data_IF_617716833890
#
_entry.id   IF_617716833890
#
_cell.length_a   1.000
_cell.length_b   1.000
_cell.length_c   1.000
_cell.angle_alpha   90.00
_cell.angle_beta   90.00
_cell.angle_gamma   90.00
#
_symmetry.space_group_name_H-M   'P 1'
#
loop_
_entity.id
_entity.type
_entity.pdbx_description
1 polymer ?
#
# COMPACT_ATOMS: atom_id res chain seq x y z
N UNK A 1 6.44 11.60 36.53
CA UNK A 1 5.49 11.56 37.58
C UNK A 1 3.98 11.40 36.08
N UNK A 2 4.25 11.42 34.93
CA UNK A 2 2.80 11.59 33.86
C UNK A 2 2.89 10.19 33.09
N UNK A 3 4.02 9.55 33.12
CA UNK A 3 4.26 8.44 32.66
C UNK A 3 3.64 6.87 32.75
N UNK A 4 2.72 6.90 33.61
CA UNK A 4 2.24 6.20 34.89
C UNK A 4 0.74 5.90 34.58
N UNK A 5 0.12 7.00 34.19
CA UNK A 5 -1.57 6.99 34.02
C UNK A 5 -2.12 6.29 32.56
N UNK A 6 -1.17 5.98 30.96
CA UNK A 6 -1.24 5.71 30.01
C UNK A 6 -1.37 3.80 30.55
N UNK A 7 -0.34 3.60 31.31
CA UNK A 7 -0.43 1.72 31.47
C UNK A 7 -1.48 1.30 32.49
N UNK A 8 -2.08 2.34 33.67
CA UNK A 8 -3.19 1.99 34.24
C UNK A 8 -4.91 2.21 33.43
N UNK A 9 -4.59 2.58 32.47
CA UNK A 9 -5.86 2.01 31.41
C UNK A 9 -6.13 0.77 31.15
N UNK A 10 -5.06 0.08 30.87
CA UNK A 10 -4.75 -1.58 30.53
C UNK A 10 -4.96 -2.29 31.67
N UNK A 11 -6.12 -2.44 32.41
CA UNK A 11 -6.52 -3.31 33.37
C UNK A 11 -6.04 -4.66 33.38
N UNK A 12 -5.00 -5.39 33.78
CA UNK A 12 -5.12 -6.65 34.25
C UNK A 12 -4.98 -7.54 33.09
N UNK A 13 -3.61 -7.27 31.73
CA UNK A 13 -3.55 -8.02 30.97
C UNK A 13 -2.00 -8.38 30.85
N UNK A 14 -1.47 -9.35 30.64
CA UNK A 14 0.08 -9.72 30.67
C UNK A 14 0.32 -9.55 29.00
N UNK A 15 0.19 -8.26 28.36
CA UNK A 15 0.26 -8.11 27.99
C UNK A 15 1.96 -7.85 27.22
N UNK A 16 1.78 -8.85 26.47
CA UNK A 16 3.82 -8.88 25.78
C UNK A 16 3.90 -8.72 24.87
N UNK A 17 4.39 -7.05 24.29
CA UNK A 17 4.98 -7.29 22.90
C UNK A 17 6.55 -7.88 22.41
N UNK A 18 6.70 -8.26 21.66
CA UNK A 18 7.69 -9.36 21.28
C UNK A 18 8.39 -9.21 19.71
N UNK A 19 9.71 -9.53 19.14
CA UNK A 19 10.06 -9.24 18.27
C UNK A 19 9.45 -10.00 17.22
N UNK A 20 9.55 -10.45 15.80
CA UNK A 20 8.98 -10.89 15.29
C UNK A 20 9.78 -12.28 15.04
N UNK A 21 9.32 -13.64 15.00
CA UNK A 21 10.41 -14.70 15.34
C UNK A 21 10.64 -15.53 14.00
N UNK A 22 9.81 -15.12 12.62
CA UNK A 22 10.36 -15.99 11.78
C UNK A 22 9.23 -16.43 10.54
N UNK A 23 9.01 -17.26 9.89
CA UNK A 23 8.42 -17.72 9.34
C UNK A 23 7.39 -18.38 10.10
N UNK A 24 7.35 -19.04 11.46
CA UNK A 24 6.67 -19.26 12.63
C UNK A 24 5.36 -18.23 12.46
N UNK A 25 5.43 -17.04 12.63
CA UNK A 25 4.69 -15.80 12.92
C UNK A 25 4.10 -15.38 11.46
N UNK A 26 3.75 -15.68 10.15
CA UNK A 26 3.49 -15.62 9.41
C UNK A 26 1.85 -16.20 9.10
N UNK A 27 1.38 -16.89 9.78
CA UNK A 27 0.19 -17.59 9.82
C UNK A 27 -1.00 -16.76 10.79
N UNK A 28 0.00 -16.39 11.58
CA UNK A 28 -0.82 -15.22 12.98
C UNK A 28 -0.52 -13.78 12.29
N UNK A 29 0.35 -13.16 11.75
CA UNK A 29 0.48 -12.25 10.77
C UNK A 29 -1.22 -12.21 9.86
N UNK A 30 -1.20 -12.63 9.04
CA UNK A 30 -2.13 -12.78 8.21
C UNK A 30 -3.49 -13.28 8.58
N UNK A 31 -3.80 -13.92 9.54
CA UNK A 31 -5.01 -14.15 10.72
C UNK A 31 -5.40 -12.81 11.55
N UNK A 32 -4.21 -11.79 12.10
CA UNK A 32 -4.92 -11.00 12.72
C UNK A 32 -4.91 -9.93 11.66
N UNK A 33 -4.20 -9.47 10.53
CA UNK A 33 -4.74 -8.27 9.61
C UNK A 33 -6.25 -9.22 9.02
N UNK A 34 -6.33 -9.98 8.69
CA UNK A 34 -7.54 -10.48 7.99
C UNK A 34 -8.63 -10.30 9.23
N UNK A 35 -8.96 -10.67 10.29
CA UNK A 35 -9.21 -10.46 11.11
C UNK A 35 -9.98 -9.04 11.70
N UNK A 36 -8.90 -8.52 11.47
CA UNK A 36 -8.97 -6.74 11.46
C UNK A 36 -9.96 -6.01 10.54
N UNK A 37 -9.52 -5.98 9.23
CA UNK A 37 -10.29 -5.94 7.96
C UNK A 37 -11.72 -6.30 7.89
N UNK A 38 -11.63 -8.12 8.45
CA UNK A 38 -13.06 -7.90 7.96
C UNK A 38 -13.60 -7.77 9.17
N UNK A 39 -13.83 -7.51 10.31
CA UNK A 39 -14.28 -6.21 11.37
C UNK A 39 -14.84 -5.08 11.14
N UNK A 40 -13.66 -4.18 10.19
CA UNK A 40 -13.94 -3.28 9.45
C UNK A 40 -14.73 -3.11 8.24
N UNK A 41 -15.29 -4.17 8.23
CA UNK A 41 -15.98 -4.51 6.20
C UNK A 41 -14.84 -4.10 5.53
N UNK A 42 -13.48 -3.83 5.61
CA UNK A 42 -12.19 -4.11 4.52
C UNK A 42 -12.59 -4.69 3.77
N UNK A 43 -12.47 -5.14 2.35
CA UNK A 43 -12.86 -5.83 1.49
C UNK A 43 -11.35 -6.40 0.96
N UNK A 44 -10.47 -6.18 1.55
CA UNK A 44 -9.17 -6.69 1.36
C UNK A 44 -8.53 -7.74 2.05
N UNK A 45 -7.79 -8.84 1.64
CA UNK A 45 -7.29 -9.90 2.24
C UNK A 45 -5.65 -10.19 1.89
N UNK A 46 -4.87 -10.96 2.81
CA UNK A 46 -3.73 -11.25 3.17
C UNK A 46 -3.12 -12.78 3.12
N UNK A 47 -2.84 -13.16 2.04
CA UNK A 47 -2.23 -14.69 1.86
C UNK A 47 -1.32 -15.01 2.96
N UNK A 48 -0.71 -16.07 3.18
CA UNK A 48 0.29 -16.56 3.93
C UNK A 48 1.84 -16.27 2.99
N UNK A 49 1.38 -16.61 1.93
CA UNK A 49 2.07 -16.70 0.54
C UNK A 49 2.46 -14.97 0.54
N UNK A 50 2.07 -13.93 0.29
CA UNK A 50 1.82 -12.56 0.30
C UNK A 50 2.90 -12.40 1.90
N UNK A 51 2.39 -13.06 2.72
CA UNK A 51 3.33 -12.41 4.16
C UNK A 51 4.60 -13.02 3.63
N UNK A 52 4.72 -14.23 2.97
CA UNK A 52 6.39 -14.74 3.03
C UNK A 52 6.75 -13.78 1.83
N UNK A 53 6.43 -13.67 0.63
CA UNK A 53 7.03 -12.62 -0.53
C UNK A 53 7.53 -11.37 0.28
N UNK A 54 6.42 -10.45 1.17
CA UNK A 54 6.88 -9.53 1.61
C UNK A 54 7.83 -9.77 2.50
N UNK A 55 8.10 -10.32 3.58
CA UNK A 55 9.16 -10.42 4.30
C UNK A 55 10.66 -10.65 4.03
N UNK A 56 10.42 -11.58 3.01
CA UNK A 56 11.92 -12.56 2.54
C UNK A 56 12.72 -11.37 2.22
N UNK A 57 12.56 -10.19 2.02
CA UNK A 57 13.60 -9.27 1.11
C UNK A 57 14.06 -7.63 2.02
N UNK A 58 14.16 -8.12 3.26
CA UNK A 58 14.76 -6.62 3.70
C UNK A 58 15.11 -5.67 2.85
N UNK A 59 15.44 -4.39 3.29
CA UNK A 59 15.83 -3.18 3.27
C UNK A 59 16.31 -2.31 4.42
N UNK A 60 16.60 -1.24 3.75
CA UNK A 60 16.88 -0.49 4.63
C UNK A 60 15.70 0.33 4.92
N UNK A 61 14.91 0.77 4.19
CA UNK A 61 13.70 1.02 4.77
C UNK A 61 12.52 -0.18 5.80
N UNK A 62 12.82 -1.12 5.51
CA UNK A 62 12.38 -1.85 6.27
C UNK A 62 12.82 -3.41 6.64
N UNK A 63 13.14 -3.79 7.77
CA UNK A 63 13.55 -4.82 8.23
C UNK A 63 12.59 -6.04 9.28
N UNK A 64 11.99 -6.71 8.97
CA UNK A 64 10.94 -7.30 9.65
C UNK A 64 11.45 -7.91 10.91
N UNK A 65 13.09 -8.14 10.77
CA UNK A 65 13.64 -8.91 12.23
C UNK A 65 13.90 -7.22 13.21
N UNK A 66 13.92 -6.35 12.57
CA UNK A 66 13.99 -4.90 13.79
C UNK A 66 12.41 -4.16 13.71
N UNK A 67 11.97 -4.56 12.48
CA UNK A 67 10.91 -3.76 12.42
C UNK A 67 9.31 -3.90 12.78
N UNK A 68 9.26 -5.44 12.59
CA UNK A 68 7.61 -6.10 13.12
C UNK A 68 7.75 -6.90 14.39
N UNK A 69 6.50 -6.36 14.87
CA UNK A 69 6.86 -6.77 16.60
C UNK A 69 4.66 -7.65 16.60
N UNK A 70 4.95 -8.94 17.65
CA UNK A 70 3.47 -9.31 17.79
C UNK A 70 3.40 -9.07 19.13
N UNK A 71 2.00 -9.08 19.31
CA UNK A 71 1.83 -8.61 20.87
C UNK A 71 0.68 -9.90 20.91
N UNK A 72 1.27 -10.21 22.51
CA UNK A 72 0.41 -11.65 22.64
C UNK A 72 -0.07 -11.27 24.00
N UNK A 73 -1.58 -11.91 24.79
CA UNK A 73 -2.15 -12.00 25.56
C UNK A 73 -2.30 -12.95 25.75
N UNK A 74 -1.75 -13.58 27.41
CA UNK A 74 -1.70 -14.95 28.12
C UNK A 74 -0.46 -16.19 26.80
N UNK A 75 -0.25 -15.78 25.93
CA UNK A 75 0.73 -16.56 25.46
C UNK A 75 0.17 -16.47 24.02
N UNK A 76 -0.89 -15.97 23.64
CA UNK A 76 -1.78 -15.84 22.03
C UNK A 76 -1.37 -14.79 21.32
N UNK A 77 -0.78 -14.52 20.19
CA UNK A 77 -0.74 -13.06 19.27
C UNK A 77 -2.44 -12.55 19.05
N UNK A 78 -2.39 -11.60 19.60
CA UNK A 78 -3.85 -10.34 19.52
C UNK A 78 -3.26 -9.47 18.71
N UNK A 79 -2.39 -8.78 18.08
CA UNK A 79 -2.09 -7.88 17.56
C UNK A 79 -0.36 -7.85 16.95
N UNK A 80 -0.96 -7.05 15.72
CA UNK A 80 0.90 -7.15 14.87
C UNK A 80 0.88 -5.70 14.21
N UNK A 81 1.82 -5.17 14.78
CA UNK A 81 2.37 -3.81 14.79
C UNK A 81 3.43 -3.64 13.64
N UNK A 82 4.03 -2.62 13.05
CA UNK A 82 5.12 -2.46 12.23
C UNK A 82 5.62 -1.07 11.98
N UNK A 83 6.72 -0.63 11.98
CA UNK A 83 7.12 0.65 11.17
C UNK A 83 7.71 0.75 9.83
N UNK A 84 7.85 1.65 9.14
CA UNK A 84 9.30 1.72 8.01
C UNK A 84 9.62 3.09 7.97
N UNK A 85 10.25 3.37 6.87
CA UNK A 85 10.42 4.86 6.57
C UNK A 85 10.64 5.34 4.84
N UNK A 86 10.93 6.32 4.57
CA UNK A 86 10.64 6.53 2.97
C UNK A 86 11.00 8.49 3.54
N UNK A 87 12.03 8.42 2.32
CA UNK A 87 12.24 9.55 1.74
C UNK A 87 10.87 10.47 0.95
N UNK A 88 10.26 11.10 1.57
CA UNK A 88 8.71 11.88 0.78
C UNK A 88 9.37 12.32 -0.18
N UNK A 89 8.82 12.25 -1.48
CA UNK A 89 8.43 13.47 -2.68
C UNK A 89 8.16 15.16 -2.34
N UNK A 90 7.67 15.10 -0.99
CA UNK A 90 7.87 16.63 0.02
C UNK A 90 8.57 16.77 0.44
N UNK A 91 9.75 16.14 0.28
CA UNK A 91 10.97 16.87 0.77
C UNK A 91 11.38 16.21 2.52
N UNK A 92 10.34 15.75 3.07
CA UNK A 92 10.32 15.11 4.58
C UNK A 92 10.96 13.44 4.16
N UNK A 93 11.40 13.07 5.59
CA UNK A 93 11.48 11.54 6.06
C UNK A 93 10.76 11.17 6.90
N UNK A 94 9.66 10.22 6.30
CA UNK A 94 8.32 9.65 7.08
C UNK A 94 8.63 8.47 7.26
N UNK A 95 8.45 8.65 8.92
CA UNK A 95 8.52 7.34 9.71
C UNK A 95 6.92 6.63 9.63
N UNK A 96 6.66 5.63 9.00
CA UNK A 96 5.33 5.35 9.22
C UNK A 96 4.95 4.28 9.83
N UNK A 97 3.38 4.09 10.86
CA UNK A 97 3.57 3.00 11.54
C UNK A 97 2.21 2.66 11.12
N UNK A 98 2.41 0.88 11.12
CA UNK A 98 0.97 0.22 10.81
C UNK A 98 0.91 -0.69 12.24
N UNK A 99 -0.57 -1.04 11.94
CA UNK A 99 -1.06 -1.95 13.45
C UNK A 99 -2.31 -2.51 13.37
N UNK A 100 -2.43 -3.92 13.44
CA UNK A 100 -3.89 -4.49 13.30
C UNK A 100 -4.08 -4.98 14.36
N UNK A 101 -5.55 -5.35 15.06
CA UNK A 101 -5.69 -6.26 16.41
C UNK A 101 -6.78 -6.44 16.17
N UNK A 102 -7.18 -8.11 16.86
CA UNK A 102 -7.86 -8.77 16.60
C UNK A 102 -8.92 -8.32 17.24
N UNK A 103 -10.26 -8.17 16.20
CA UNK A 103 -11.73 -7.74 17.20
C UNK A 103 -12.34 -7.67 18.71
N UNK A 104 -12.12 -9.42 19.33
CA UNK A 104 -12.24 -9.81 20.45
C UNK A 104 -11.22 -8.61 21.58
N UNK A 105 -10.23 -8.28 21.08
CA UNK A 105 -8.82 -7.39 22.14
C UNK A 105 -9.12 -6.23 21.40
N UNK A 106 -9.64 -5.12 20.51
CA UNK A 106 -10.07 -3.70 20.72
C UNK A 106 -10.57 -4.07 21.81
N UNK A 107 -10.49 -1.83 21.77
CA UNK A 107 -11.29 -1.11 22.93
C UNK A 107 -10.32 -1.80 24.43
N UNK A 108 -9.52 -2.18 24.70
CA UNK A 108 -8.41 -2.64 25.77
C UNK A 108 -6.95 -1.51 25.50
N UNK A 109 -7.81 -1.00 25.14
CA UNK A 109 -5.93 0.39 25.26
C UNK A 109 -4.66 -0.85 24.46
N UNK A 110 -4.86 -1.50 23.60
CA UNK A 110 -3.62 -2.39 22.91
C UNK A 110 -3.66 -1.52 21.84
N UNK A 111 -4.51 -0.88 21.06
CA UNK A 111 -4.12 -0.13 20.08
C UNK A 111 -3.57 1.73 20.05
N UNK A 112 -3.53 1.97 20.99
CA UNK A 112 -3.18 3.04 21.44
C UNK A 112 -1.45 2.53 22.74
N UNK A 113 -1.18 1.70 22.86
CA UNK A 113 -0.29 1.22 23.29
C UNK A 113 1.26 1.13 22.30
N UNK A 114 0.38 0.61 21.30
CA UNK A 114 1.24 -0.10 19.89
C UNK A 114 1.73 1.49 19.17
N UNK A 115 0.78 1.80 19.18
CA UNK A 115 1.02 3.92 17.85
C UNK A 115 2.15 4.47 19.39
N UNK A 116 1.67 4.03 20.45
CA UNK A 116 2.71 4.84 21.72
C UNK A 116 4.30 4.33 21.45
N UNK A 117 4.24 3.06 21.27
CA UNK A 117 5.46 1.82 21.26
C UNK A 117 6.07 2.08 19.81
N UNK A 118 5.37 2.32 18.87
CA UNK A 118 5.88 2.59 17.49
C UNK A 118 6.62 4.24 17.21
N UNK A 119 5.89 5.25 18.03
CA UNK A 119 6.12 6.39 18.07
C UNK A 119 7.96 6.61 18.72
N UNK A 120 7.88 5.62 19.85
CA UNK A 120 9.47 5.94 20.62
C UNK A 120 10.36 4.92 19.74
N UNK A 121 9.85 3.92 19.41
CA UNK A 121 11.01 3.28 18.13
C UNK A 121 11.27 3.98 16.57
N UNK A 122 9.99 4.64 15.97
CA UNK A 122 10.49 5.34 15.04
C UNK A 122 11.48 6.90 15.37
N UNK A 123 11.64 7.19 16.60
CA UNK A 123 11.95 8.51 17.33
C UNK A 123 13.42 7.74 17.48
N UNK A 124 13.64 6.44 17.83
CA UNK A 124 14.96 5.83 17.97
C UNK A 124 15.89 5.90 16.82
N UNK A 125 14.97 4.98 16.11
CA UNK A 125 15.68 5.14 14.44
C UNK A 125 15.84 6.29 13.85
N UNK A 126 15.03 7.40 14.04
CA UNK A 126 14.96 8.54 13.27
C UNK A 126 16.45 9.47 13.99
N UNK A 127 17.00 8.76 15.18
CA UNK A 127 18.30 9.64 16.01
C UNK A 127 19.46 9.33 14.80
N UNK A 128 19.45 7.18 14.53
CA UNK A 128 20.69 6.95 13.61
C UNK A 128 20.50 7.77 12.47
N UNK A 129 19.31 8.13 11.83
CA UNK A 129 19.94 8.98 10.55
C UNK A 129 20.05 9.86 10.05
N UNK A 130 20.90 9.90 9.49
CA UNK A 130 21.72 11.77 9.45
C UNK A 130 20.54 11.98 8.28
N UNK A 131 20.51 13.18 7.90
CA UNK A 131 19.50 13.50 6.93
C UNK A 131 19.30 15.03 7.34
N UNK A 132 19.23 16.18 6.00
CA UNK A 132 18.91 17.13 6.32
C UNK A 132 17.22 17.31 6.07
N UNK A 133 16.54 16.44 5.80
CA UNK A 133 14.72 16.42 5.31
C UNK A 133 14.37 16.42 7.03
N UNK A 134 13.26 17.68 7.11
CA UNK A 134 12.32 17.33 8.10
C UNK A 134 11.82 16.19 8.84
N UNK A 135 11.87 15.87 9.70
CA UNK A 135 11.48 13.76 10.28
C UNK A 135 9.59 14.38 10.63
N UNK A 136 9.05 13.43 10.14
CA UNK A 136 7.55 13.29 10.70
C UNK A 136 7.50 11.72 11.27
N UNK A 137 6.06 11.71 11.60
CA UNK A 137 5.47 10.70 11.66
C UNK A 137 4.45 10.04 11.06
N UNK A 138 4.25 9.55 10.17
CA UNK A 138 2.93 8.94 9.15
C UNK A 138 2.31 7.79 9.89
N UNK A 139 1.04 7.63 9.56
CA UNK A 139 0.15 6.38 9.35
C UNK A 139 -0.82 6.81 8.51
N UNK A 140 -1.29 5.49 7.95
CA UNK A 140 -2.28 5.85 7.01
C UNK A 140 -3.52 5.01 8.14
N UNK A 141 -5.03 5.65 7.67
CA UNK A 141 -6.44 4.84 7.77
C UNK A 141 -7.34 4.80 6.90
N UNK A 142 -7.73 3.21 6.71
CA UNK A 142 -9.46 3.35 5.84
C UNK A 142 -10.60 3.93 6.36
N UNK A 143 -11.34 4.55 5.79
CA UNK A 143 -12.57 5.50 6.57
C UNK A 143 -13.06 4.69 6.91
N UNK A 144 -13.31 3.37 6.70
CA UNK A 144 -14.00 1.63 7.47
C UNK A 144 -13.63 1.80 8.88
N UNK A 145 -12.58 2.14 9.09
CA UNK A 145 -12.04 2.13 10.33
C UNK A 145 -12.23 3.17 11.41
N UNK A 146 -13.09 2.97 12.08
CA UNK A 146 -13.55 3.75 13.24
C UNK A 146 -12.37 3.89 14.10
N UNK A 147 -11.26 2.76 14.35
CA UNK A 147 -10.56 3.77 15.61
C UNK A 147 -9.36 4.09 15.12
N UNK A 148 -8.97 3.49 13.37
CA UNK A 148 -7.55 4.38 13.03
C UNK A 148 -7.77 5.75 13.15
N UNK A 149 -8.29 7.15 12.66
CA UNK A 149 -9.03 8.39 12.63
C UNK A 149 -8.56 8.47 14.20
N UNK A 150 -9.74 8.25 15.17
CA UNK A 150 -9.76 8.36 16.51
C UNK A 150 -8.24 8.63 17.04
N UNK A 151 -7.57 7.61 16.96
CA UNK A 151 -6.41 7.43 17.50
C UNK A 151 -5.18 8.19 16.70
N UNK A 152 -5.47 8.52 15.84
CA UNK A 152 -4.48 9.35 14.91
C UNK A 152 -4.30 10.78 15.72
N UNK A 153 -5.52 11.43 15.63
CA UNK A 153 -6.12 12.32 16.43
C UNK A 153 -5.60 12.34 18.03
N UNK A 154 -5.83 11.70 18.93
CA UNK A 154 -5.67 11.57 20.13
C UNK A 154 -4.36 11.75 20.26
N UNK A 155 -3.28 11.21 19.57
CA UNK A 155 -2.24 10.93 19.56
C UNK A 155 -1.53 12.54 18.50
N UNK A 156 -1.95 13.53 18.37
CA UNK A 156 -1.88 14.59 17.55
C UNK A 156 -1.12 14.26 16.25
N UNK A 157 -2.03 13.30 15.85
CA UNK A 157 -1.65 13.48 14.23
C UNK A 157 -2.52 14.00 13.12
N UNK A 158 -2.22 15.09 12.29
CA UNK A 158 -3.45 15.96 11.36
C UNK A 158 -3.40 14.84 10.14
N UNK A 159 -4.49 14.89 9.92
CA UNK A 159 -4.80 14.49 8.14
C UNK A 159 -4.01 15.40 7.06
N UNK A 160 -3.23 14.63 6.26
CA UNK A 160 -2.33 15.65 5.07
C UNK A 160 -2.94 15.11 4.04
N UNK A 161 -3.21 14.12 3.76
CA UNK A 161 -3.54 13.46 2.29
C UNK A 161 -5.03 12.74 2.30
N UNK A 162 -6.08 12.67 1.17
CA UNK A 162 -6.47 11.77 1.21
C UNK A 162 -6.53 10.94 -0.30
N UNK A 163 -6.83 9.79 -0.15
CA UNK A 163 -7.12 8.74 -1.26
C UNK A 163 -8.28 8.38 -1.92
N UNK A 164 -8.22 7.42 -2.88
CA UNK A 164 -9.90 6.89 -2.91
C UNK A 164 -9.19 5.83 -4.06
N UNK A 165 -9.74 4.40 -3.11
CA UNK A 165 -10.00 3.34 -4.35
C UNK A 165 -11.43 3.58 -4.94
N UNK A 166 -11.60 3.35 -5.95
CA UNK A 166 -11.97 3.21 -7.51
C UNK A 166 -12.24 2.20 -7.94
N UNK A 167 -13.50 1.53 -8.22
CA UNK A 167 -14.49 0.24 -8.94
C UNK A 167 -15.33 0.95 -10.25
N UNK A 168 -14.53 -0.24 -11.30
CA UNK A 168 -15.51 -0.34 -12.26
C UNK A 168 -16.48 -1.84 -12.52
N UNK A 169 -17.58 -1.97 -12.84
CA UNK A 169 -18.09 -2.93 -13.76
C UNK A 169 -17.38 -3.04 -14.77
N UNK A 170 -17.10 -4.39 -15.17
CA UNK A 170 -16.92 -5.12 -16.07
C UNK A 170 -17.56 -5.90 -16.96
N UNK A 171 -18.70 -5.88 -16.97
CA UNK A 171 -20.05 -6.28 -17.01
C UNK A 171 -20.77 -5.06 -18.21
N UNK A 172 -20.37 -3.88 -18.01
CA UNK A 172 -20.79 -2.68 -18.73
C UNK A 172 -19.80 -2.55 -20.07
N UNK A 173 -20.74 -1.86 -20.80
CA UNK A 173 -19.87 -1.06 -22.01
C UNK A 173 -18.37 -1.16 -21.70
N UNK A 174 -17.55 -1.46 -22.54
CA UNK A 174 -16.32 -1.23 -22.24
C UNK A 174 -15.79 0.47 -22.78
N UNK A 175 -15.28 1.39 -22.28
CA UNK A 175 -14.37 1.99 -23.91
C UNK A 175 -13.94 1.95 -24.92
N UNK A 176 -13.73 2.45 -25.93
CA UNK A 176 -13.11 1.98 -26.61
C UNK A 176 -11.86 1.99 -26.81
N UNK A 177 -10.77 1.03 -26.91
CA UNK A 177 -9.40 1.73 -27.18
C UNK A 177 -8.74 2.46 -28.48
N UNK A 178 -8.27 3.65 -28.04
CA UNK A 178 -7.89 4.50 -29.42
C UNK A 178 -6.40 4.05 -29.42
N UNK A 179 -6.21 4.13 -30.87
CA UNK A 179 -5.35 3.62 -31.72
C UNK A 179 -4.06 4.77 -31.16
N UNK A 180 -2.89 4.34 -30.89
CA UNK A 180 -1.64 5.05 -30.29
C UNK A 180 -1.30 5.70 -31.22
N UNK A 181 -0.23 6.81 -30.62
CA UNK A 181 0.34 7.98 -31.55
C UNK A 181 1.27 7.10 -32.61
N UNK A 182 1.33 7.47 -33.56
CA UNK A 182 3.38 7.23 -34.72
C UNK A 182 4.22 6.72 -34.02
N UNK A 183 4.59 5.65 -33.93
CA UNK A 183 5.50 5.70 -33.12
C UNK A 183 5.67 4.48 -32.00
N UNK A 184 4.62 4.98 -31.47
CA UNK A 184 4.35 3.88 -30.13
C UNK A 184 3.62 2.56 -30.46
N UNK A 185 3.78 1.77 -29.95
CA UNK A 185 3.49 0.40 -29.80
C UNK A 185 3.40 -0.60 -28.53
N UNK A 186 2.67 -1.68 -28.46
CA UNK A 186 2.15 -2.16 -27.46
C UNK A 186 2.55 -3.74 -27.85
N UNK A 187 3.88 -4.18 -26.65
CA UNK A 187 3.89 -5.40 -26.81
C UNK A 187 4.06 -6.53 -25.81
N UNK A 188 4.00 -7.50 -25.83
CA UNK A 188 4.15 -8.37 -24.76
C UNK A 188 5.95 -8.32 -23.92
N UNK A 189 5.03 -8.28 -22.51
CA UNK A 189 6.63 -8.26 -21.91
C UNK A 189 6.94 -9.87 -20.92
N UNK A 190 7.69 -9.40 -20.74
CA UNK A 190 7.78 -11.50 -19.89
C UNK A 190 8.31 -10.97 -18.31
N UNK A 191 8.99 -12.04 -17.97
CA UNK A 191 9.74 -11.68 -16.47
C UNK A 191 11.38 -11.19 -16.84
N UNK A 192 11.53 -10.98 -18.16
CA UNK A 192 13.27 -10.38 -18.26
C UNK A 192 12.48 -9.32 -18.70
N UNK A 193 11.68 -8.66 -18.32
CA UNK A 193 11.16 -6.85 -19.12
C UNK A 193 11.23 -6.54 -16.96
N UNK A 194 11.14 -7.23 -16.48
CA UNK A 194 10.61 -6.65 -14.70
C UNK A 194 11.49 -5.46 -14.13
N UNK A 195 12.75 -5.72 -14.73
CA UNK A 195 13.59 -4.54 -14.02
C UNK A 195 13.44 -3.12 -14.91
N UNK A 196 13.25 -2.92 -16.15
CA UNK A 196 13.00 -2.29 -16.95
C UNK A 196 11.64 -1.43 -16.50
N UNK A 197 10.67 -2.38 -16.67
CA UNK A 197 9.27 -1.62 -16.40
C UNK A 197 9.35 -0.92 -15.04
N UNK A 198 10.10 -1.51 -13.45
CA UNK A 198 10.08 -1.17 -12.12
C UNK A 198 10.24 0.05 -12.38
N UNK A 199 11.52 0.41 -13.21
CA UNK A 199 12.21 1.88 -13.32
C UNK A 199 11.66 2.82 -14.04
N UNK A 200 10.99 2.06 -14.90
CA UNK A 200 10.06 2.80 -15.81
C UNK A 200 9.00 3.52 -14.81
N UNK A 201 8.44 2.64 -13.88
CA UNK A 201 7.25 3.08 -12.95
C UNK A 201 7.63 4.13 -12.15
N UNK A 202 9.20 3.62 -11.18
CA UNK A 202 9.75 5.05 -9.94
C UNK A 202 9.65 5.85 -11.05
N UNK A 203 10.58 6.19 -12.27
CA UNK A 203 10.65 7.09 -13.18
C UNK A 203 9.37 8.20 -12.68
N UNK A 204 8.17 7.52 -13.74
CA UNK A 204 7.00 8.04 -13.69
C UNK A 204 6.32 8.88 -12.58
N UNK A 205 6.71 7.82 -11.02
CA UNK A 205 6.13 8.62 -10.03
C UNK A 205 7.01 9.35 -9.03
N UNK A 206 7.82 9.91 -9.72
CA UNK A 206 9.12 10.66 -8.80
C UNK A 206 8.50 12.04 -8.57
N UNK A 207 7.68 12.49 -8.94
CA UNK A 207 6.54 13.75 -9.05
C UNK A 207 5.01 13.53 -8.14
N UNK A 208 5.13 12.12 -7.44
CA UNK A 208 3.69 11.71 -6.77
C UNK A 208 3.81 11.64 -5.44
N UNK A 209 2.83 12.55 -4.59
CA UNK A 209 2.73 12.36 -3.34
C UNK A 209 3.24 11.16 -2.87
N UNK A 210 4.38 11.12 -1.97
CA UNK A 210 4.18 9.89 -0.97
C UNK A 210 5.70 9.51 -1.36
N UNK A 211 6.24 8.06 -1.00
CA UNK A 211 7.47 7.87 -1.29
C UNK A 211 7.77 6.61 -1.63
N UNK A 212 8.02 5.87 -2.25
CA UNK A 212 8.44 4.72 -2.56
C UNK A 212 9.88 4.21 -2.22
N UNK A 213 9.94 2.63 -1.64
CA UNK A 213 11.70 2.18 -1.59
C UNK A 213 11.96 1.94 -3.16
N UNK A 214 13.00 2.48 -3.22
CA UNK A 214 13.76 2.44 -4.52
C UNK A 214 14.80 1.27 -4.64
N UNK A 215 14.83 -0.04 -3.49
CA UNK A 215 16.26 -0.74 -3.30
C UNK A 215 15.92 -2.16 -4.21
N UNK A 216 16.92 -2.65 -4.42
CA UNK A 216 16.88 -3.87 -5.12
C UNK A 216 15.78 -4.68 -4.52
N UNK A 217 16.44 -4.76 -3.01
CA UNK A 217 15.32 -5.49 -2.41
C UNK A 217 13.71 -5.40 -2.57
N UNK A 218 13.08 -4.15 -2.65
CA UNK A 218 12.20 -3.59 -2.78
C UNK A 218 11.48 -4.13 -4.58
N UNK A 219 12.00 -4.18 -5.45
CA UNK A 219 11.97 -5.04 -6.78
C UNK A 219 11.74 -6.22 -6.61
N UNK A 220 12.84 -6.83 -5.69
CA UNK A 220 12.69 -8.33 -5.59
C UNK A 220 11.24 -8.83 -5.11
N UNK A 221 11.08 -7.76 -4.05
CA UNK A 221 9.65 -8.45 -3.45
C UNK A 221 8.59 -7.86 -4.38
N UNK A 222 8.67 -7.27 -5.39
CA UNK A 222 7.75 -7.27 -6.56
C UNK A 222 7.47 -8.39 -7.60
N UNK A 223 9.07 -8.47 -8.15
CA UNK A 223 9.24 -9.82 -8.88
C UNK A 223 8.96 -11.27 -8.18
N UNK A 224 8.86 -11.18 -7.18
CA UNK A 224 8.74 -12.79 -6.31
C UNK A 224 7.45 -12.70 -5.84
N UNK A 225 6.45 -11.42 -5.83
CA UNK A 225 4.98 -11.69 -5.64
C UNK A 225 4.25 -12.77 -5.63
N UNK A 226 3.29 -13.68 -5.12
CA UNK A 226 2.57 -14.66 -5.73
C UNK A 226 1.95 -14.30 -7.44
N UNK A 227 1.84 -13.14 -6.75
CA UNK A 227 0.90 -11.93 -8.01
C UNK A 227 1.52 -11.46 -9.41
N UNK A 228 2.89 -11.60 -9.50
CA UNK A 228 3.41 -11.15 -10.15
C UNK A 228 3.12 -12.15 -11.96
N UNK A 229 2.43 -11.55 -12.35
CA UNK A 229 2.06 -12.15 -13.87
C UNK A 229 2.27 -10.86 -14.94
N UNK A 230 3.17 -10.96 -15.65
CA UNK A 230 3.63 -9.70 -16.54
C UNK A 230 2.70 -9.74 -18.29
N UNK A 231 2.09 -11.32 -17.92
CA UNK A 231 0.94 -11.32 -19.20
C UNK A 231 -0.34 -10.25 -18.51
N UNK A 232 -0.57 -9.61 -17.72
CA UNK A 232 -1.81 -8.91 -17.41
C UNK A 232 -1.26 -7.51 -17.25
N UNK A 233 0.39 -6.84 -18.06
CA UNK A 233 0.55 -5.81 -18.04
C UNK A 233 0.58 -5.26 -19.13
N UNK A 234 0.07 -4.07 -19.44
CA UNK A 234 -0.42 -3.33 -20.57
C UNK A 234 0.67 -2.32 -20.97
N UNK A 235 2.24 -2.57 -21.65
CA UNK A 235 2.84 -1.77 -21.78
C UNK A 235 3.16 -1.15 -22.91
N UNK A 236 3.47 0.09 -23.31
CA UNK A 236 3.54 0.91 -24.31
C UNK A 236 5.28 0.98 -24.56
N UNK A 237 5.55 1.30 -25.67
CA UNK A 237 7.05 1.80 -25.85
C UNK A 237 6.91 2.60 -27.55
N UNK A 238 8.49 3.39 -27.37
CA UNK A 238 8.66 4.60 -28.32
C UNK A 238 9.84 3.57 -28.64
N UNK A 239 10.02 2.85 -29.72
CA UNK A 239 11.43 2.40 -29.66
C UNK A 239 11.80 1.14 -29.06
N UNK A 240 12.94 1.05 -28.03
CA UNK A 240 12.95 0.45 -26.81
C UNK A 240 12.62 0.90 -25.26
N UNK A 241 12.40 2.03 -25.61
CA UNK A 241 11.95 3.23 -24.58
C UNK A 241 10.53 2.68 -23.79
N UNK A 242 10.26 2.54 -22.72
CA UNK A 242 8.80 2.36 -21.70
C UNK A 242 8.40 3.53 -21.93
N UNK A 243 7.45 4.11 -22.73
CA UNK A 243 6.60 5.43 -22.89
C UNK A 243 5.74 5.58 -21.68
N UNK A 244 5.18 4.29 -21.32
CA UNK A 244 3.90 4.18 -19.85
C UNK A 244 3.53 2.61 -20.10
N UNK A 245 2.79 2.47 -18.78
CA UNK A 245 2.34 0.98 -18.56
C UNK A 245 1.01 1.25 -17.46
N UNK A 246 0.17 0.04 -17.76
CA UNK A 246 -0.76 -0.22 -16.87
C UNK A 246 -0.21 -1.88 -16.46
N UNK A 247 -0.18 -1.69 -15.13
CA UNK A 247 0.45 -2.55 -14.63
C UNK A 247 -0.97 -3.71 -13.83
N UNK A 248 -1.22 -4.30 -14.18
CA UNK A 248 -2.60 -5.10 -13.65
C UNK A 248 -2.36 -6.20 -13.19
N UNK A 249 -3.21 -6.20 -11.78
CA UNK A 249 -2.79 -7.48 -10.74
C UNK A 249 -4.21 -7.73 -10.52
N UNK A 250 -4.19 -9.54 -10.44
CA UNK A 250 -5.54 -10.48 -9.86
C UNK A 250 -4.46 -11.05 -8.66
N UNK A 251 -5.34 -10.78 -7.68
CA UNK A 251 -5.18 -11.75 -6.43
C UNK A 251 -6.26 -12.72 -6.25
N UNK A 252 -5.72 -14.01 -6.34
CA UNK A 252 -6.94 -15.28 -6.62
C UNK A 252 -7.23 -16.05 -5.10
N UNK A 253 -6.12 -15.59 -4.19
CA UNK A 253 -6.76 -16.16 -2.95
C UNK A 253 -7.48 -15.03 -2.21
N UNK A 254 -6.96 -13.48 -2.45
CA UNK A 254 -8.35 -12.29 -2.09
C UNK A 254 -9.43 -12.67 -2.11
N UNK A 255 -9.62 -12.71 -3.74
CA UNK A 255 -10.76 -12.91 -4.51
C UNK A 255 -11.75 -14.04 -4.18
N UNK A 256 -11.25 -15.06 -3.99
CA UNK A 256 -11.66 -16.67 -3.87
C UNK A 256 -11.68 -16.34 -2.10
N UNK A 257 -11.29 -15.91 -1.36
CA UNK A 257 -11.65 -15.74 0.22
C UNK A 257 -12.59 -14.28 0.24
N UNK A 258 -12.93 -13.75 -0.34
CA UNK A 258 -13.70 -12.59 -0.29
C UNK A 258 -15.68 -12.67 -1.51
N UNK A 259 -15.41 -13.70 -2.32
CA UNK A 259 -15.98 -14.45 -2.97
C UNK A 259 -16.22 -13.57 -4.31
N UNK A 260 -15.19 -12.72 -4.80
CA UNK A 260 -15.38 -11.61 -5.97
C UNK A 260 -14.30 -12.24 -6.72
N UNK A 261 -14.31 -11.64 -7.81
CA UNK A 261 -13.72 -11.42 -9.31
C UNK A 261 -13.45 -10.05 -9.71
N UNK A 262 -12.20 -9.43 -8.90
CA UNK A 262 -11.44 -8.12 -8.93
C UNK A 262 -10.38 -7.81 -9.19
N UNK A 263 -9.91 -7.34 -10.10
CA UNK A 263 -8.72 -7.20 -10.83
C UNK A 263 -8.16 -5.94 -10.73
N UNK A 264 -6.63 -5.93 -10.27
CA UNK A 264 -6.69 -4.11 -9.94
C UNK A 264 -5.79 -3.66 -10.93
N UNK A 265 -5.77 -2.09 -11.31
CA UNK A 265 -4.42 -1.15 -11.95
C UNK A 265 -3.48 -1.24 -11.13
N UNK A 266 -2.83 -1.84 -10.73
CA UNK A 266 -2.05 -1.48 -9.30
C UNK A 266 -1.01 -0.27 -9.51
N UNK A 267 -0.61 -0.11 -10.67
CA UNK A 267 -0.10 1.04 -11.16
C UNK A 267 -0.61 1.60 -12.57
N UNK A 268 -0.61 2.70 -12.89
CA UNK A 268 -1.33 3.74 -14.00
C UNK A 268 -0.01 4.73 -14.08
N UNK A 269 0.80 4.99 -15.44
CA UNK A 269 1.70 5.85 -15.37
C UNK A 269 2.40 5.83 -17.14
N UNK A 270 1.76 6.80 -17.53
CA UNK A 270 2.80 7.97 -18.29
C UNK A 270 4.50 8.29 -18.02
N UNK A 271 5.48 8.26 -18.93
CA UNK A 271 6.85 8.69 -18.31
C UNK A 271 6.20 10.20 -19.30
N UNK A 272 7.22 11.15 -18.69
CA UNK A 272 6.86 12.77 -18.70
C UNK A 272 7.18 12.69 -20.19
N UNK A 273 7.94 12.62 -20.49
CA UNK A 273 8.11 12.48 -22.07
C UNK A 273 6.62 12.79 -23.31
N UNK A 274 5.97 11.36 -22.60
CA UNK A 274 4.81 10.93 -23.41
C UNK A 274 3.51 11.30 -22.63
N UNK A 275 3.35 11.79 -21.45
CA UNK A 275 2.41 12.89 -20.72
C UNK A 275 1.65 13.32 -22.40
N UNK A 276 -0.21 13.59 -22.12
CA UNK A 276 -0.69 14.68 -23.29
C UNK A 276 -0.77 14.10 -24.11
N UNK A 277 -0.49 13.05 -24.56
CA UNK A 277 -0.65 12.25 -26.24
C UNK A 277 -2.15 10.89 -25.75
N UNK A 278 -2.77 11.20 -24.91
CA UNK A 278 -3.95 10.01 -24.75
C UNK A 278 -3.13 8.90 -24.19
N UNK A 279 -2.09 8.83 -24.25
CA UNK A 279 -1.70 7.30 -23.83
C UNK A 279 -2.42 6.35 -22.42
N UNK A 280 -2.10 7.08 -21.56
CA UNK A 280 -2.71 6.60 -20.20
C UNK A 280 -4.43 5.89 -20.70
N UNK A 281 -5.02 6.71 -21.08
CA UNK A 281 -6.11 6.22 -21.76
C UNK A 281 -6.22 5.15 -22.62
N UNK A 282 -5.41 5.12 -23.68
CA UNK A 282 -5.29 4.20 -24.10
C UNK A 282 -5.15 2.44 -24.01
N UNK A 283 -3.81 2.94 -22.55
CA UNK A 283 -3.88 1.77 -22.06
C UNK A 283 -4.60 1.21 -20.96
N UNK A 284 -5.51 2.42 -20.40
CA UNK A 284 -6.67 1.79 -19.74
C UNK A 284 -7.69 0.45 -20.43
N UNK A 285 -8.08 1.29 -21.01
CA UNK A 285 -9.25 0.71 -21.85
C UNK A 285 -8.90 -0.48 -22.52
N UNK A 286 -7.90 -0.81 -22.80
CA UNK A 286 -7.15 -2.14 -23.18
C UNK A 286 -6.94 -2.94 -22.37
N UNK A 287 -6.27 -2.91 -20.68
CA UNK A 287 -6.27 -3.30 -20.21
C UNK A 287 -8.16 -3.67 -19.57
N UNK A 288 -9.14 -3.04 -19.87
CA UNK A 288 -9.94 -3.37 -19.25
C UNK A 288 -11.06 -4.31 -20.17
N UNK A 289 -10.44 -4.53 -20.62
CA UNK A 289 -10.85 -5.65 -22.58
C UNK A 289 -10.26 -6.88 -21.86
N UNK A 290 -8.71 -6.95 -21.60
CA UNK A 290 -8.12 -7.94 -21.15
C UNK A 290 -8.44 -8.74 -20.10
N UNK A 291 -8.65 -7.65 -18.58
CA UNK A 291 -9.33 -7.96 -17.64
C UNK A 291 -10.58 -9.28 -17.75
N UNK A 292 -11.41 -7.93 -18.69
CA UNK A 292 -12.61 -8.94 -19.08
C UNK A 292 -12.50 -10.31 -19.84
N UNK A 293 -11.22 -10.36 -20.53
CA UNK A 293 -11.12 -11.50 -21.12
C UNK A 293 -10.70 -12.71 -20.05
N UNK A 294 -9.96 -12.11 -19.21
CA UNK A 294 -9.49 -13.08 -18.18
C UNK A 294 -10.69 -13.45 -17.26
N UNK A 295 -12.12 -13.02 -17.25
CA UNK A 295 -13.06 -13.23 -16.77
C UNK A 295 -13.49 -12.66 -15.44
N UNK A 296 -12.73 -11.91 -15.24
CA UNK A 296 -13.44 -10.29 -14.11
C UNK A 296 -14.48 -9.92 -14.44
N UNK A 297 -14.52 -9.53 -13.07
CA UNK A 297 -15.95 -8.96 -12.52
C UNK A 297 -16.13 -7.14 -12.30
N UNK A 298 -15.09 -7.24 -11.96
CA UNK A 298 -14.63 -5.67 -11.53
C UNK A 298 -13.39 -5.20 -11.61
N UNK A 299 -13.01 -4.20 -12.45
CA UNK A 299 -12.02 -3.49 -12.25
C UNK A 299 -11.82 -2.66 -10.86
N UNK A 300 -10.56 -2.40 -10.16
CA UNK A 300 -10.49 -1.47 -9.07
C UNK A 300 -9.12 -0.45 -9.45
N UNK A 301 -8.94 0.15 -8.75
CA UNK A 301 -7.42 1.40 -8.79
C UNK A 301 -7.37 2.31 -7.50
N UNK A 302 -6.35 2.45 -7.34
CA UNK A 302 -6.17 3.78 -5.98
C UNK A 302 -5.33 5.02 -6.44
N UNK A 303 -6.18 5.84 -6.52
CA UNK A 303 -5.63 7.17 -6.63
C UNK A 303 -5.58 8.03 -5.49
N UNK A 304 -4.37 8.74 -5.71
CA UNK A 304 -4.41 10.03 -4.79
C UNK A 304 -5.29 11.48 -5.11
N UNK A 305 -6.54 12.00 -4.18
CA UNK A 305 -7.94 12.87 -4.11
C UNK A 305 -7.43 14.37 -4.38
N UNK A 306 -5.46 14.83 -4.37
CA UNK A 306 -5.53 15.78 -5.29
C UNK A 306 -3.87 15.58 -6.42
N UNK A 307 -4.38 14.22 -6.75
CA UNK A 307 -3.11 14.41 -7.75
C UNK A 307 -2.66 15.60 -8.94
N UNK A 308 -1.80 15.96 -8.59
CA UNK A 308 -1.85 17.12 -9.81
C UNK A 308 -1.59 16.78 -10.86
N UNK A 309 -1.99 15.60 -11.65
CA UNK A 309 -1.87 15.06 -13.31
C UNK A 309 -2.95 14.70 -13.55
N UNK A 310 -4.16 15.18 -12.54
CA UNK A 310 -5.45 14.82 -13.61
C UNK A 310 -6.06 13.76 -13.66
N UNK A 311 -5.32 12.66 -12.85
CA UNK A 311 -5.65 11.33 -12.85
C UNK A 311 -7.07 10.83 -12.55
N UNK A 312 -7.96 11.30 -11.51
CA UNK A 312 -8.91 10.96 -10.53
C UNK A 312 -9.83 11.76 -12.23
N UNK A 313 -10.05 12.43 -12.78
CA UNK A 313 -10.88 12.91 -13.79
C UNK A 313 -10.63 11.60 -15.29
N UNK A 314 -8.97 11.23 -15.21
CA UNK A 314 -9.14 10.39 -16.14
C UNK A 314 -10.00 8.96 -15.94
N UNK A 315 -9.84 8.55 -14.56
CA UNK A 315 -11.07 7.08 -14.26
C UNK A 315 -11.96 7.72 -14.09
N UNK A 316 -12.60 8.77 -13.68
CA UNK A 316 -13.41 8.93 -13.93
C UNK A 316 -14.45 8.67 -15.20
N UNK A 317 -14.06 9.01 -15.96
CA UNK A 317 -13.37 9.08 -17.71
C UNK A 317 -13.66 7.81 -18.74
N UNK A 318 -13.07 6.98 -17.75
CA UNK A 318 -13.53 5.49 -18.11
C UNK A 318 -14.31 4.94 -17.07
N UNK A 319 -15.00 5.62 -16.61
CA UNK A 319 -16.03 4.96 -15.68
C UNK A 319 -15.68 4.25 -14.47
N UNK A 320 -14.91 4.46 -13.88
CA UNK A 320 -14.51 4.57 -12.81
C UNK A 320 -15.27 5.31 -11.43
N UNK A 321 -15.93 4.41 -10.27
CA UNK A 321 -16.32 5.75 -9.40
C UNK A 321 -15.79 4.95 -8.06
N UNK A 322 -15.53 6.36 -7.24
CA UNK A 322 -14.70 5.87 -5.34
C UNK A 322 -16.13 5.03 -5.10
N UNK A 323 -15.38 4.61 -4.01
CA UNK A 323 -15.96 2.92 -3.58
C UNK A 323 -15.41 3.60 -1.86
N UNK A 324 -14.25 3.85 -1.51
CA UNK A 324 -13.86 3.69 -0.63
C UNK A 324 -12.73 4.95 -0.47
N UNK A 325 -12.28 5.59 0.58
CA UNK A 325 -11.29 6.35 0.95
C UNK A 325 -10.25 6.10 2.19
N UNK A 326 -9.16 6.45 1.92
CA UNK A 326 -8.21 6.30 3.26
C UNK A 326 -7.38 7.89 3.57
N UNK A 327 -6.93 7.91 4.04
CA UNK A 327 -6.53 9.50 4.76
C UNK A 327 -4.59 8.67 5.15
N UNK A 328 -3.71 9.30 5.09
CA UNK A 328 -2.26 9.81 5.30
C UNK A 328 -2.48 10.72 6.69
N UNK A 329 -2.07 10.50 7.42
CA UNK A 329 -1.89 11.25 8.81
C UNK A 329 -0.39 11.60 9.23
N UNK A 330 -0.28 12.77 9.53
CA UNK A 330 0.96 13.15 9.87
C UNK A 330 1.25 13.74 11.20
N UNK A 331 2.45 14.22 11.94
CA UNK A 331 3.10 14.58 13.05
C UNK A 331 4.29 14.63 13.05
N UNK A 332 4.98 16.33 13.45
CA UNK A 332 5.83 16.91 13.07
C UNK A 332 7.01 15.82 14.19
N UNK A 333 8.01 15.48 14.05
CA UNK A 333 9.06 15.03 15.04
C UNK A 333 9.58 16.21 15.27
N UNK A 334 9.46 16.18 16.79
CA UNK A 334 9.94 17.20 17.46
C UNK A 334 11.59 17.11 17.59
N UNK A 335 12.43 17.94 17.09
CA UNK A 335 14.19 17.44 17.42
C UNK A 335 14.31 17.84 19.00
N UNK A 336 14.48 16.46 19.81
CA UNK A 336 15.11 17.08 20.83
C UNK A 336 16.42 17.22 21.41
#
# INVERSE_FOLDING_TARGET
MKTDAAARAAGNLDLVIRPYAGEADHVEIARIQNADWTADGVPARMSVPEIDAWLRHPSEQFDPTRDLRLVEIDGAPVAVTWCDWVDATDGVRDYRSRGYVVPAHRRRGIGGALLADNIRRMRELAATHATDRPKVFGLGTNERSVAGPLLAERHGFAPVRWFFDMERPLGAQLPDAPELSDGLDIRPVGPDDGWAIWQADHEAFADHWGGHDPSEASFRRWVESPEFDPSLFIVAFEGDDIAGAVLNAIYPEENAELGIRRAWLDSVFTRRAWRRRGLARALIARSLHLLRERGMGTAALGVDADNPSGALGLYESAGFTVTERSTAWRKQMEVG
#
